data_IF_634599609857
#
_entry.id   IF_634599609857
#
_cell.length_a   1.000
_cell.length_b   1.000
_cell.length_c   1.000
_cell.angle_alpha   90.00
_cell.angle_beta   90.00
_cell.angle_gamma   90.00
#
_symmetry.space_group_name_H-M   'P 1'
#
loop_
_entity.id
_entity.type
_entity.pdbx_description
1 polymer ?
#
# COMPACT_ATOMS: atom_id res chain seq x y z
N UNK A 1 -21.84 -64.68 -10.68
CA UNK A 1 -20.97 -63.85 -10.49
C UNK A 1 -20.78 -62.44 -10.45
N UNK A 2 -20.91 -61.79 -9.66
CA UNK A 2 -21.47 -60.01 -9.66
C UNK A 2 -19.53 -59.64 -9.40
N UNK A 3 -19.29 -58.41 -10.02
CA UNK A 3 -18.12 -58.36 -9.84
C UNK A 3 -18.77 -56.37 -9.46
N UNK A 4 -18.05 -55.70 -8.60
CA UNK A 4 -18.92 -54.43 -7.77
C UNK A 4 -17.68 -53.28 -8.85
N UNK A 5 -18.12 -51.88 -9.24
CA UNK A 5 -16.93 -51.21 -9.62
C UNK A 5 -16.12 -50.64 -8.81
N UNK A 6 -15.18 -50.43 -8.56
CA UNK A 6 -14.16 -49.86 -7.95
C UNK A 6 -14.17 -48.21 -7.54
N UNK A 7 -15.03 -47.61 -7.01
CA UNK A 7 -14.60 -46.31 -6.50
C UNK A 7 -13.90 -45.34 -6.07
N UNK A 8 -12.82 -45.28 -6.71
CA UNK A 8 -11.69 -44.50 -6.27
C UNK A 8 -11.93 -43.06 -5.29
N UNK A 9 -11.78 -43.01 -4.64
CA UNK A 9 -12.28 -41.94 -3.22
C UNK A 9 -10.99 -40.80 -3.71
N UNK A 10 -10.83 -39.61 -4.19
CA UNK A 10 -9.71 -38.92 -4.79
C UNK A 10 -9.47 -38.25 -3.04
N UNK A 11 -9.02 -38.60 -2.17
CA UNK A 11 -9.08 -37.92 -0.59
C UNK A 11 -7.91 -36.62 -1.12
N UNK A 12 -8.96 -35.45 -1.75
CA UNK A 12 -7.72 -34.20 -1.60
C UNK A 12 -7.41 -34.16 0.14
N UNK A 13 -6.71 -33.94 0.47
CA UNK A 13 -6.06 -33.51 1.36
C UNK A 13 -5.70 -31.89 1.50
N UNK A 14 -6.64 -31.23 2.11
CA UNK A 14 -6.60 -30.10 1.88
C UNK A 14 -5.03 -29.83 3.09
N UNK A 15 -3.84 -29.88 3.00
CA UNK A 15 -3.35 -29.54 4.13
C UNK A 15 -3.26 -27.83 4.18
N UNK A 16 -4.15 -27.33 5.05
CA UNK A 16 -4.45 -25.81 5.52
C UNK A 16 -2.57 -25.71 6.48
N UNK A 17 -1.54 -25.25 5.85
CA UNK A 17 -0.49 -24.98 6.42
C UNK A 17 -0.73 -23.68 7.31
N UNK A 18 -1.09 -23.88 8.52
CA UNK A 18 -0.99 -23.03 9.40
C UNK A 18 0.24 -22.74 9.87
N UNK A 19 0.82 -21.58 8.68
CA UNK A 19 2.16 -20.66 8.79
C UNK A 19 1.91 -19.57 10.34
N UNK A 20 3.13 -19.84 11.00
CA UNK A 20 3.34 -18.50 12.12
C UNK A 20 3.34 -17.33 11.55
N UNK A 21 2.63 -16.31 11.93
CA UNK A 21 2.84 -15.23 11.97
C UNK A 21 4.26 -14.78 11.65
N UNK A 22 4.67 -14.03 10.88
CA UNK A 22 6.15 -13.47 10.67
C UNK A 22 6.70 -12.41 12.14
N UNK A 23 5.51 -11.98 13.01
CA UNK A 23 5.54 -11.17 13.56
C UNK A 23 5.15 -11.97 14.80
N UNK A 24 5.38 -12.18 15.48
CA UNK A 24 4.93 -12.33 17.39
C UNK A 24 3.76 -10.94 17.48
N UNK A 25 2.39 -11.69 17.31
CA UNK A 25 1.57 -10.60 17.57
C UNK A 25 1.42 -9.49 18.62
N UNK A 26 0.92 -8.30 18.65
CA UNK A 26 0.85 -7.23 19.56
C UNK A 26 0.52 -7.82 21.18
N UNK A 27 -0.39 -9.26 21.53
CA UNK A 27 -0.18 -10.19 22.30
C UNK A 27 1.31 -10.78 22.47
N UNK A 28 2.28 -10.26 22.92
CA UNK A 28 3.04 -11.35 24.10
C UNK A 28 2.80 -12.87 24.59
N UNK A 29 3.24 -13.78 23.63
CA UNK A 29 2.73 -14.81 24.64
C UNK A 29 4.71 -15.56 24.91
N UNK A 30 4.98 -16.26 25.69
CA UNK A 30 6.30 -16.35 26.28
C UNK A 30 6.72 -17.30 25.60
N UNK A 31 8.34 -17.40 24.87
CA UNK A 31 8.73 -18.14 24.23
C UNK A 31 9.99 -18.66 24.97
N UNK A 32 10.44 -20.04 24.91
CA UNK A 32 11.83 -20.90 25.01
C UNK A 32 12.95 -20.18 24.24
N UNK A 33 14.04 -20.36 25.37
CA UNK A 33 15.22 -19.73 24.31
C UNK A 33 15.53 -20.18 22.57
N UNK A 34 15.88 -19.71 21.57
CA UNK A 34 16.36 -20.18 21.14
C UNK A 34 17.74 -20.00 20.79
N UNK A 35 18.63 -21.17 20.47
CA UNK A 35 20.22 -21.69 20.03
C UNK A 35 21.16 -20.36 19.71
N UNK A 36 21.38 -19.01 20.49
CA UNK A 36 22.56 -18.31 19.53
C UNK A 36 22.48 -17.59 20.90
N UNK A 37 22.22 -16.88 21.58
CA UNK A 37 22.34 -15.79 22.50
C UNK A 37 23.41 -16.61 23.47
N UNK A 38 24.71 -15.73 23.90
CA UNK A 38 25.14 -15.67 25.26
C UNK A 38 24.32 -14.26 26.28
N UNK A 39 24.19 -14.50 27.61
CA UNK A 39 23.72 -13.68 28.26
C UNK A 39 22.15 -12.89 27.92
N UNK A 40 21.17 -13.37 28.44
CA UNK A 40 19.74 -12.75 28.66
C UNK A 40 20.03 -10.95 28.61
N UNK A 41 20.57 -10.22 27.50
CA UNK A 41 20.48 -9.33 27.20
C UNK A 41 18.74 -8.77 26.81
N UNK A 42 18.77 -8.17 27.55
CA UNK A 42 16.95 -7.43 27.64
C UNK A 42 16.79 -6.95 26.14
N UNK A 43 15.93 -7.87 25.65
CA UNK A 43 15.73 -7.23 23.78
C UNK A 43 14.84 -6.27 23.91
N UNK A 44 15.71 -5.11 23.27
CA UNK A 44 15.81 -4.15 22.78
C UNK A 44 13.70 -3.66 22.34
N UNK A 45 12.81 -2.76 22.87
CA UNK A 45 11.37 -2.90 22.23
C UNK A 45 11.68 -1.90 20.76
N UNK A 46 11.71 -2.19 20.06
CA UNK A 46 12.09 -1.14 18.46
C UNK A 46 10.78 0.01 18.39
N UNK A 47 11.50 1.06 18.42
CA UNK A 47 10.66 2.27 18.56
C UNK A 47 10.14 2.29 16.81
N UNK A 48 8.78 2.54 16.79
CA UNK A 48 8.40 3.09 15.39
C UNK A 48 8.08 4.48 15.41
N UNK A 49 8.94 4.91 14.23
CA UNK A 49 8.99 6.26 14.07
C UNK A 49 8.24 7.05 13.00
N UNK A 50 7.54 7.54 13.02
CA UNK A 50 7.05 8.31 11.81
C UNK A 50 7.73 9.96 11.19
N UNK A 51 8.50 10.12 12.40
CA UNK A 51 9.51 11.81 12.25
C UNK A 51 10.53 11.30 12.33
N UNK A 52 11.85 11.28 11.16
CA UNK A 52 13.56 11.27 11.43
C UNK A 52 13.70 12.43 11.59
N UNK A 53 15.45 12.58 11.88
CA UNK A 53 16.05 13.71 11.69
C UNK A 53 15.06 15.03 12.29
N UNK A 54 14.93 14.70 13.95
CA UNK A 54 14.23 16.11 14.05
C UNK A 54 12.94 16.13 13.79
N UNK A 55 11.83 15.46 13.16
CA UNK A 55 11.03 15.88 12.23
C UNK A 55 11.47 16.81 10.91
N UNK A 56 12.78 16.55 10.27
CA UNK A 56 12.80 17.00 9.14
C UNK A 56 12.11 16.06 8.07
N UNK A 57 12.36 14.90 8.25
CA UNK A 57 11.97 14.03 7.44
C UNK A 57 10.69 13.46 7.75
N UNK A 58 9.30 13.32 6.86
CA UNK A 58 8.13 12.99 7.15
C UNK A 58 7.66 11.19 7.05
N UNK A 59 7.30 10.43 7.11
CA UNK A 59 6.76 9.44 6.35
C UNK A 59 5.64 9.44 6.55
N UNK A 60 5.25 9.26 5.03
CA UNK A 60 3.41 9.12 5.26
C UNK A 60 3.17 7.92 4.48
N UNK A 61 3.82 7.09 4.61
CA UNK A 61 3.67 5.45 4.40
C UNK A 61 2.52 4.69 5.53
N UNK A 62 1.25 4.31 5.58
CA UNK A 62 1.44 3.33 6.46
C UNK A 62 2.09 1.78 6.75
N UNK A 63 2.36 1.60 8.24
CA UNK A 63 2.58 0.18 8.07
C UNK A 63 1.51 -0.57 7.58
N UNK A 64 2.68 -2.04 7.21
CA UNK A 64 1.51 -3.33 6.84
C UNK A 64 0.85 -4.06 8.23
N UNK A 65 -0.31 -4.13 7.84
CA UNK A 65 -1.00 -4.72 9.33
C UNK A 65 -2.31 -5.90 8.81
N UNK A 66 -2.10 -6.87 9.48
CA UNK A 66 -3.15 -8.11 8.71
C UNK A 66 -4.87 -7.03 9.01
N UNK A 67 -4.91 -6.54 9.76
CA UNK A 67 -6.61 -5.99 9.24
C UNK A 67 -6.07 -4.05 9.27
N UNK A 68 -5.38 -4.14 8.13
CA UNK A 68 -5.44 -2.97 7.54
C UNK A 68 -6.25 -3.19 6.51
N UNK A 69 -7.42 -2.30 5.54
CA UNK A 69 -8.43 -1.92 5.11
C UNK A 69 -7.54 -2.57 3.51
N UNK A 70 -8.28 -3.74 2.73
CA UNK A 70 -8.35 -3.68 1.64
C UNK A 70 -9.37 -3.35 0.76
N UNK A 71 -9.67 -2.71 -0.64
CA UNK A 71 -10.21 -2.57 -1.54
C UNK A 71 -11.56 -3.47 -1.56
N UNK A 72 -12.96 -3.17 -1.10
CA UNK A 72 -13.94 -3.79 -0.97
C UNK A 72 -13.70 -4.87 -0.23
N UNK A 73 -12.90 -5.02 0.93
CA UNK A 73 -12.79 -6.59 1.43
C UNK A 73 -13.30 -5.89 3.14
N UNK A 74 -14.16 -7.04 3.62
CA UNK A 74 -14.71 -6.76 4.83
C UNK A 74 -13.12 -7.71 5.95
N UNK A 75 -12.59 -8.21 5.12
CA UNK A 75 -11.01 -8.58 6.35
C UNK A 75 -9.60 -8.62 6.49
N UNK A 76 -9.85 -7.16 5.65
CA UNK A 76 -8.23 -6.47 5.57
C UNK A 76 -7.34 -7.68 4.29
N UNK A 77 -6.65 -7.56 4.79
CA UNK A 77 -5.16 -8.16 4.12
C UNK A 77 -4.87 -9.25 5.39
N UNK A 78 -5.73 -10.38 6.12
CA UNK A 78 -5.12 -11.37 6.56
C UNK A 78 -4.24 -12.23 6.03
N UNK A 79 -3.07 -12.42 6.51
CA UNK A 79 -1.85 -13.15 6.01
C UNK A 79 -0.74 -12.68 5.44
N UNK A 80 -0.50 -11.74 5.31
CA UNK A 80 0.01 -10.89 4.15
C UNK A 80 1.39 -11.27 4.37
N UNK A 81 1.78 -11.33 5.99
CA UNK A 81 3.25 -11.31 6.44
C UNK A 81 3.29 -12.79 7.07
N UNK A 82 4.02 -14.09 6.57
CA UNK A 82 3.94 -15.21 7.12
C UNK A 82 5.80 -15.73 7.36
N UNK A 83 5.80 -16.37 8.39
CA UNK A 83 7.05 -16.70 8.50
C UNK A 83 7.04 -18.17 8.27
N UNK A 84 8.21 -18.45 6.68
CA UNK A 84 7.97 -19.47 6.09
C UNK A 84 9.13 -20.36 6.80
N UNK A 85 10.43 -20.13 7.66
CA UNK A 85 11.12 -20.36 8.01
C UNK A 85 11.89 -19.98 9.16
N UNK A 86 11.56 -20.52 10.33
CA UNK A 86 11.87 -19.61 11.86
C UNK A 86 12.87 -20.75 12.49
N UNK A 87 14.20 -19.58 13.16
CA UNK A 87 15.10 -19.84 13.98
C UNK A 87 14.40 -20.74 14.89
N UNK A 88 13.48 -20.51 15.56
CA UNK A 88 12.99 -20.99 16.57
C UNK A 88 12.02 -22.31 16.31
N UNK A 89 12.09 -22.41 15.09
CA UNK A 89 11.22 -23.80 14.82
C UNK A 89 12.59 -24.86 13.72
N UNK A 90 13.59 -24.52 14.33
CA UNK A 90 14.85 -25.38 13.31
C UNK A 90 15.51 -24.80 11.65
N UNK A 91 14.88 -23.55 11.74
CA UNK A 91 15.99 -22.86 11.14
C UNK A 91 17.43 -22.39 11.16
N UNK A 92 18.35 -23.00 10.56
CA UNK A 92 19.90 -23.27 11.18
C UNK A 92 20.62 -21.95 10.58
N UNK A 93 19.71 -21.52 9.57
CA UNK A 93 20.58 -19.63 8.92
C UNK A 93 19.66 -18.61 9.58
N UNK A 94 18.68 -18.51 9.23
CA UNK A 94 17.54 -17.37 9.43
C UNK A 94 16.29 -17.45 9.78
N UNK A 95 15.64 -16.24 9.70
CA UNK A 95 13.93 -16.21 9.49
C UNK A 95 13.77 -15.88 7.82
N UNK A 96 13.11 -16.14 7.83
CA UNK A 96 12.65 -16.03 6.02
C UNK A 96 11.25 -15.65 5.99
N UNK A 97 10.64 -15.08 5.47
CA UNK A 97 9.29 -14.37 5.70
C UNK A 97 8.89 -14.64 4.36
N UNK A 98 7.78 -14.78 4.11
CA UNK A 98 7.10 -14.59 2.75
C UNK A 98 5.93 -13.45 2.62
N UNK A 99 6.16 -12.26 1.29
CA UNK A 99 5.14 -11.23 1.91
C UNK A 99 3.98 -11.78 0.60
N UNK A 100 2.41 -11.63 1.02
CA UNK A 100 1.52 -11.41 0.14
C UNK A 100 0.62 -10.14 -0.33
N UNK A 101 0.67 -9.52 -0.96
CA UNK A 101 0.06 -7.93 -1.05
C UNK A 101 -0.57 -7.90 -2.59
N UNK A 102 -1.72 -7.73 -2.69
CA UNK A 102 -1.88 -6.55 -4.17
C UNK A 102 -0.80 -5.73 -4.29
N UNK A 103 -0.73 -4.90 -5.71
CA UNK A 103 0.22 -4.22 -6.01
C UNK A 103 -0.72 -2.86 -5.23
N UNK A 104 -1.65 -2.64 -4.96
CA UNK A 104 -2.56 -1.85 -4.27
C UNK A 104 -2.95 -1.37 -2.77
N UNK A 105 -2.42 -2.60 -2.45
CA UNK A 105 -1.94 -2.75 -1.09
C UNK A 105 -1.56 -1.95 -0.43
N UNK A 106 -1.75 -1.43 1.30
CA UNK A 106 -1.61 -0.10 1.71
C UNK A 106 -1.20 1.26 0.84
N UNK A 107 -0.24 1.98 1.04
CA UNK A 107 0.51 2.99 0.27
C UNK A 107 0.88 2.83 -0.75
N UNK A 108 0.27 3.47 -2.13
CA UNK A 108 0.69 2.57 -2.97
C UNK A 108 0.86 3.93 -4.46
N UNK A 109 1.12 2.79 -5.86
CA UNK A 109 1.26 4.03 -6.65
C UNK A 109 0.27 3.34 -8.16
N UNK A 110 -0.47 3.74 -8.54
CA UNK A 110 -0.82 3.48 -9.96
C UNK A 110 -0.10 3.42 -11.33
N UNK A 111 -0.15 2.43 -12.11
CA UNK A 111 0.17 2.72 -13.50
C UNK A 111 -1.15 2.68 -14.26
N UNK A 112 -0.90 3.83 -15.45
CA UNK A 112 -1.82 3.86 -16.52
C UNK A 112 -2.56 2.28 -16.72
N UNK A 113 -1.54 1.52 -16.57
CA UNK A 113 -2.29 0.05 -17.53
C UNK A 113 -3.56 -0.22 -16.08
N UNK A 114 -3.45 0.48 -14.94
CA UNK A 114 -4.18 -0.41 -13.99
C UNK A 114 -6.03 -0.27 -14.38
N UNK A 115 -6.37 0.58 -15.42
CA UNK A 115 -7.42 1.10 -16.06
C UNK A 115 -7.67 0.85 -17.70
N UNK A 116 -6.59 0.41 -18.03
CA UNK A 116 -6.52 0.60 -19.58
C UNK A 116 -5.82 -0.61 -20.07
N UNK A 117 -6.59 -1.60 -20.58
CA UNK A 117 -6.05 -2.85 -20.93
C UNK A 117 -4.73 -2.60 -22.15
N UNK A 118 -5.26 -1.98 -22.93
CA UNK A 118 -4.28 -1.78 -24.10
C UNK A 118 -2.89 -0.81 -23.48
N UNK A 119 -3.29 -0.29 -22.50
CA UNK A 119 -1.66 0.31 -21.84
C UNK A 119 -1.02 -0.73 -21.17
N UNK A 120 -1.59 -1.78 -20.21
CA UNK A 120 -1.25 -2.90 -19.76
C UNK A 120 -0.26 -3.63 -20.47
N UNK A 121 -1.29 -4.00 -21.65
CA UNK A 121 -0.64 -4.84 -23.04
C UNK A 121 0.66 -4.31 -23.36
N UNK A 122 0.85 -2.52 -23.64
CA UNK A 122 1.79 -2.48 -24.07
C UNK A 122 3.16 -2.34 -23.04
N UNK A 123 2.80 -2.40 -21.54
CA UNK A 123 3.82 -2.65 -20.64
C UNK A 123 4.19 -0.82 -19.86
N UNK A 124 3.07 -0.20 -19.91
CA UNK A 124 2.73 1.34 -18.92
C UNK A 124 2.45 0.32 -17.93
N UNK A 125 3.36 -0.19 -17.27
CA UNK A 125 3.48 -0.77 -15.67
C UNK A 125 4.10 0.69 -14.50
N UNK A 126 4.43 -0.21 -13.35
CA UNK A 126 5.26 0.58 -13.09
C UNK A 126 6.71 1.03 -12.88
N UNK A 127 6.96 0.32 -13.51
CA UNK A 127 8.41 0.19 -14.03
C UNK A 127 8.85 1.25 -15.15
N UNK A 128 7.91 2.05 -15.55
CA UNK A 128 7.73 2.95 -16.63
C UNK A 128 7.56 4.13 -16.11
N UNK A 129 7.26 4.38 -14.95
CA UNK A 129 6.59 5.75 -14.39
C UNK A 129 7.57 6.71 -14.36
N UNK A 130 7.85 7.79 -14.56
CA UNK A 130 8.39 8.81 -14.52
C UNK A 130 9.12 9.61 -13.22
N UNK A 131 9.86 9.12 -12.35
CA UNK A 131 10.56 8.88 -11.34
C UNK A 131 10.91 10.34 -11.03
N UNK A 132 11.19 11.28 -11.47
CA UNK A 132 11.15 12.74 -11.42
C UNK A 132 9.92 13.55 -11.10
N UNK A 133 8.93 12.82 -11.67
CA UNK A 133 7.50 12.94 -11.34
C UNK A 133 7.50 12.46 -9.88
N UNK A 134 7.83 11.56 -9.32
CA UNK A 134 7.59 10.84 -8.16
C UNK A 134 8.74 11.48 -7.10
N UNK A 135 9.56 12.30 -7.46
CA UNK A 135 10.78 12.87 -6.79
C UNK A 135 10.71 14.79 -6.92
N UNK A 136 10.10 15.32 -6.36
CA UNK A 136 10.02 16.73 -6.71
C UNK A 136 9.01 17.25 -5.35
N UNK A 137 9.18 18.88 -5.81
CA UNK A 137 8.01 19.47 -4.81
C UNK A 137 6.61 19.16 -4.95
N UNK A 138 5.98 19.58 -3.47
CA UNK A 138 4.29 19.12 -3.58
C UNK A 138 3.88 19.79 -2.36
N UNK A 139 2.57 20.35 -3.22
CA UNK A 139 2.10 21.46 -2.22
C UNK A 139 0.42 20.71 -1.56
N UNK A 140 0.08 20.84 -0.29
CA UNK A 140 -1.50 20.90 -0.29
C UNK A 140 -2.16 22.19 0.07
N UNK A 141 -2.97 21.95 -0.78
CA UNK A 141 -3.85 23.35 -0.65
C UNK A 141 -4.50 23.66 -2.03
N UNK A 142 -6.13 24.27 -1.10
CA UNK A 142 -7.30 23.96 -2.54
C UNK A 142 -7.53 25.42 -3.46
N UNK A 143 -6.43 26.23 -3.49
CA UNK A 143 -5.33 26.95 -3.89
C UNK A 143 -4.25 26.69 -4.72
N UNK A 144 -4.60 26.13 -6.25
CA UNK A 144 -3.18 25.35 -6.62
C UNK A 144 -2.50 26.62 -7.86
N UNK A 145 -1.24 26.90 -7.24
CA UNK A 145 -0.71 28.43 -7.78
C UNK A 145 -0.58 27.38 -8.66
N UNK A 146 0.51 28.56 -9.80
CA UNK A 146 0.62 27.90 -11.74
C UNK A 146 1.93 27.33 -11.27
N UNK A 147 2.18 26.40 -11.56
CA UNK A 147 4.05 25.52 -11.91
C UNK A 147 3.88 24.40 -10.78
N UNK A 148 2.96 24.32 -9.42
CA UNK A 148 2.42 23.16 -8.84
C UNK A 148 2.08 21.90 -9.91
N UNK A 149 3.31 20.96 -9.72
CA UNK A 149 2.76 19.71 -10.35
C UNK A 149 2.74 18.46 -9.49
N UNK A 150 2.25 18.47 -8.06
CA UNK A 150 2.58 17.60 -7.36
C UNK A 150 1.27 17.92 -6.57
N UNK A 151 0.17 17.09 -5.97
CA UNK A 151 -0.53 17.56 -4.88
C UNK A 151 -0.88 16.52 -3.97
N UNK A 152 -0.50 16.86 -3.01
CA UNK A 152 -1.53 15.59 -1.46
C UNK A 152 -2.68 16.23 -1.43
N UNK A 153 -3.68 15.62 -1.17
CA UNK A 153 -4.70 15.91 -0.72
C UNK A 153 -5.17 15.00 0.86
N UNK A 154 -5.02 15.81 1.76
CA UNK A 154 -5.49 15.64 2.93
C UNK A 154 -7.21 15.29 3.22
N UNK A 155 -7.77 14.77 3.23
CA UNK A 155 -9.23 14.81 3.41
C UNK A 155 -9.76 14.07 4.87
N UNK A 156 -11.20 14.26 4.86
CA UNK A 156 -12.05 13.65 5.94
C UNK A 156 -11.75 11.86 6.35
N UNK A 157 -11.12 11.07 5.39
CA UNK A 157 -10.42 9.70 5.45
C UNK A 157 -9.80 9.88 7.06
N UNK A 158 -8.59 10.70 6.79
CA UNK A 158 -7.44 10.60 7.64
C UNK A 158 -8.56 11.41 8.71
N UNK A 159 -9.33 12.34 9.06
CA UNK A 159 -9.89 12.37 10.35
C UNK A 159 -10.61 11.40 11.07
N UNK A 160 -11.67 10.80 10.15
CA UNK A 160 -12.26 9.57 10.28
C UNK A 160 -11.70 8.21 10.51
N UNK A 161 -9.56 8.02 10.26
CA UNK A 161 -9.24 6.90 10.78
C UNK A 161 -9.36 5.59 10.05
N UNK A 162 -10.19 5.86 8.66
CA UNK A 162 -10.70 4.88 7.65
C UNK A 162 -9.60 3.73 7.81
N UNK A 163 -8.23 4.09 7.31
CA UNK A 163 -7.24 3.41 7.10
C UNK A 163 -7.12 2.56 8.21
N UNK A 164 -7.32 2.82 9.37
CA UNK A 164 -6.92 2.11 10.79
C UNK A 164 -8.02 1.18 11.10
N UNK A 165 -9.62 1.03 9.82
CA UNK A 165 -10.20 0.39 10.21
C UNK A 165 -10.36 -0.97 9.63
N UNK A 166 -10.44 -2.24 9.73
CA UNK A 166 -10.48 -3.33 9.30
C UNK A 166 -11.30 -3.74 7.74
N UNK A 167 -12.39 -2.82 8.21
CA UNK A 167 -13.69 -3.50 6.79
C UNK A 167 -13.15 -1.71 6.15
N UNK A 168 -13.18 -2.36 4.85
CA UNK A 168 -13.04 -1.08 3.57
C UNK A 168 -14.38 -0.63 3.64
N UNK A 169 -14.46 1.01 4.08
CA UNK A 169 -15.79 1.90 3.93
C UNK A 169 -15.72 3.13 2.84
N UNK A 170 -17.08 2.40 2.14
CA UNK A 170 -16.91 2.73 0.83
C UNK A 170 -17.11 4.34 0.90
N UNK A 171 -17.48 4.80 2.23
CA UNK A 171 -18.31 6.29 2.18
C UNK A 171 -17.53 7.23 1.98
N UNK A 172 -15.95 6.73 2.09
CA UNK A 172 -14.84 7.55 1.80
C UNK A 172 -14.58 8.81 0.58
N UNK A 173 -13.84 9.91 0.84
CA UNK A 173 -13.68 11.27 0.33
C UNK A 173 -13.11 10.93 -1.03
N UNK A 174 -13.16 10.83 -2.04
CA UNK A 174 -12.23 10.62 -3.11
C UNK A 174 -12.85 12.06 -4.38
N UNK A 175 -12.02 12.04 -5.83
CA UNK A 175 -12.66 12.89 -6.74
C UNK A 175 -13.57 12.05 -7.64
N UNK A 176 -14.97 12.96 -7.79
CA UNK A 176 -15.70 12.65 -9.12
C UNK A 176 -15.26 12.66 -10.27
N UNK A 177 -15.79 12.16 -11.62
CA UNK A 177 -15.00 12.97 -13.08
C UNK A 177 -15.47 13.67 -12.97
N UNK A 178 -15.86 15.22 -12.71
CA UNK A 178 -15.85 16.50 -12.97
C UNK A 178 -14.85 17.02 -12.26
N UNK A 179 -14.80 16.85 -10.98
CA UNK A 179 -13.53 16.90 -9.84
C UNK A 179 -12.14 17.03 -10.58
N UNK A 180 -12.13 15.51 -10.91
CA UNK A 180 -10.60 15.17 -12.01
C UNK A 180 -10.37 15.41 -12.95
N UNK A 181 -11.45 16.28 -13.75
CA UNK A 181 -11.65 17.05 -15.09
C UNK A 181 -11.17 18.34 -15.30
N UNK A 182 -11.67 18.68 -13.97
CA UNK A 182 -11.38 20.66 -13.98
C UNK A 182 -9.96 20.23 -13.07
N UNK A 183 -9.17 19.40 -12.62
CA UNK A 183 -7.93 19.84 -12.12
C UNK A 183 -6.78 19.09 -13.37
N UNK A 184 -7.21 18.09 -13.91
CA UNK A 184 -6.77 18.49 -15.43
C UNK A 184 -6.75 19.11 -16.31
N UNK A 185 -7.85 20.18 -16.55
CA UNK A 185 -8.15 21.31 -17.78
C UNK A 185 -7.42 22.48 -17.26
N UNK A 186 -7.70 22.67 -15.46
CA UNK A 186 -6.90 24.01 -15.14
C UNK A 186 -5.82 23.59 -14.83
N UNK A 187 -5.05 23.08 -14.02
CA UNK A 187 -3.81 23.04 -13.76
C UNK A 187 -2.89 21.75 -14.60
N UNK A 188 -1.35 22.18 -13.90
CA UNK A 188 -0.36 21.34 -14.36
C UNK A 188 -0.10 20.39 -13.70
N UNK A 189 -0.53 19.65 -12.96
CA UNK A 189 -0.54 18.67 -11.96
C UNK A 189 -0.34 17.27 -12.30
N UNK A 190 1.01 16.43 -12.89
CA UNK A 190 1.47 15.58 -12.79
C UNK A 190 0.94 14.06 -11.81
N UNK A 191 1.14 14.59 -10.29
CA UNK A 191 0.55 13.48 -9.44
C UNK A 191 -0.64 14.30 -8.82
N UNK A 192 -0.99 13.09 -8.42
CA UNK A 192 -2.31 13.52 -7.22
C UNK A 192 -1.91 12.24 -6.43
N UNK A 193 -1.89 12.88 -4.77
CA UNK A 193 -1.79 11.51 -3.84
C UNK A 193 -2.87 12.30 -2.95
N UNK A 194 -4.06 10.87 -2.52
CA UNK A 194 -4.58 10.81 -1.18
C UNK A 194 -4.93 9.99 -0.34
N UNK A 195 -6.05 10.28 0.83
CA UNK A 195 -5.25 9.93 1.95
C UNK A 195 -6.14 8.41 2.59
N UNK A 196 -7.07 7.32 1.14
CA UNK A 196 -7.46 6.21 1.17
C UNK A 196 -7.08 5.71 0.03
N UNK A 197 -7.74 3.84 -0.22
CA UNK A 197 -7.43 3.31 -0.85
C UNK A 197 -7.65 3.52 -2.40
N UNK A 198 -8.32 4.46 -2.79
CA UNK A 198 -8.37 5.05 -3.39
C UNK A 198 -8.87 6.74 -3.69
N UNK A 199 -7.87 7.18 -5.66
CA UNK A 199 -8.16 8.24 -5.68
C UNK A 199 -10.01 8.36 -5.96
N UNK A 200 -10.54 8.01 -6.72
CA UNK A 200 -12.26 8.33 -7.27
C UNK A 200 -12.72 7.92 -5.86
N UNK A 201 -14.51 8.83 -5.76
CA UNK A 201 -14.71 8.29 -4.94
C UNK A 201 -15.77 6.97 -5.13
N UNK A 202 -16.57 6.77 -4.34
CA UNK A 202 -16.76 4.96 -4.74
C UNK A 202 -17.80 4.46 -5.72
N UNK A 203 -18.41 5.57 -6.18
CA UNK A 203 -19.49 5.45 -7.01
C UNK A 203 -18.86 5.94 -8.19
N UNK A 204 -18.02 6.74 -8.57
CA UNK A 204 -17.07 7.09 -9.65
C UNK A 204 -15.84 6.93 -9.53
N UNK A 205 -15.39 5.40 -9.10
CA UNK A 205 -13.46 5.32 -8.71
C UNK A 205 -13.60 4.94 -9.85
N UNK A 206 -13.86 4.19 -11.11
CA UNK A 206 -13.42 4.17 -12.27
C UNK A 206 -13.32 5.39 -13.08
N UNK A 207 -14.48 6.10 -13.53
CA UNK A 207 -14.57 7.61 -14.23
C UNK A 207 -13.37 8.43 -14.03
N UNK A 208 -12.81 8.93 -12.53
CA UNK A 208 -11.96 9.05 -11.99
C UNK A 208 -10.43 8.98 -12.29
N UNK A 209 -9.85 7.64 -11.93
CA UNK A 209 -8.89 7.43 -12.50
C UNK A 209 -8.90 7.15 -14.03
N UNK A 210 -9.71 7.18 -14.88
CA UNK A 210 -9.82 7.13 -16.48
C UNK A 210 -9.41 8.72 -17.20
N UNK A 211 -10.44 9.56 -16.13
CA UNK A 211 -9.48 10.72 -16.44
C UNK A 211 -8.17 11.58 -16.08
N UNK A 212 -7.76 10.70 -14.99
CA UNK A 212 -6.26 10.80 -14.30
C UNK A 212 -5.40 9.95 -15.46
N UNK A 213 -5.45 9.01 -15.59
CA UNK A 213 -4.44 7.63 -16.60
C UNK A 213 -4.58 7.88 -17.59
N UNK A 214 -5.48 8.70 -18.46
CA UNK A 214 -5.80 8.42 -19.77
C UNK A 214 -4.36 9.25 -21.15
N UNK A 215 -3.67 10.06 -20.69
CA UNK A 215 -3.04 10.89 -20.82
C UNK A 215 -1.50 10.03 -20.54
N UNK A 216 -1.25 9.18 -19.33
CA UNK A 216 -0.04 8.36 -18.95
C UNK A 216 0.62 9.58 -18.11
N UNK A 217 0.78 10.74 -18.21
CA UNK A 217 1.33 12.24 -17.52
C UNK A 217 0.73 12.72 -16.22
N UNK A 218 0.15 11.75 -15.81
CA UNK A 218 -0.44 11.54 -14.25
C UNK A 218 -0.12 10.62 -13.63
N UNK A 219 0.37 10.54 -12.56
CA UNK A 219 0.71 9.81 -11.26
C UNK A 219 -0.10 9.36 -10.26
N UNK A 220 -0.95 8.37 -10.21
CA UNK A 220 -1.68 8.35 -8.50
C UNK A 220 -1.18 7.93 -7.72
N UNK A 221 -0.74 8.09 -6.28
CA UNK A 221 -0.45 8.29 -5.25
C UNK A 221 -1.49 7.96 -4.31
N UNK A 222 -1.82 6.25 -3.38
CA UNK A 222 -2.89 6.21 -2.74
C UNK A 222 -2.59 5.49 -1.22
N UNK A 223 -3.76 6.14 -0.35
CA UNK A 223 -3.52 5.76 1.13
C UNK A 223 -2.28 6.15 1.40
N UNK A 224 -1.81 7.37 1.43
CA UNK A 224 -0.96 7.90 2.06
C UNK A 224 -1.29 8.81 3.40
N UNK A 225 -0.34 8.35 4.31
CA UNK A 225 -0.54 8.47 6.21
C UNK A 225 -0.35 10.22 6.13
N UNK A 226 -1.82 11.22 5.98
CA UNK A 226 -1.33 12.47 6.32
C UNK A 226 -1.38 13.17 7.70
N UNK A 227 -1.58 11.99 8.48
CA UNK A 227 -2.54 12.24 10.20
C UNK A 227 -1.51 13.65 10.72
N UNK A 228 -0.19 13.64 10.43
CA UNK A 228 0.66 14.55 11.43
C UNK A 228 1.64 15.08 10.22
N UNK A 229 1.27 15.65 9.27
CA UNK A 229 1.38 16.66 7.79
C UNK A 229 0.80 17.76 8.20
N UNK A 230 1.61 18.89 8.96
CA UNK A 230 0.70 20.49 8.47
C UNK A 230 1.18 20.66 6.70
N UNK A 231 0.20 21.51 6.70
CA UNK A 231 0.35 21.94 5.24
C UNK A 231 1.33 22.87 4.80
N UNK A 232 1.82 22.92 3.89
CA UNK A 232 2.94 23.49 3.55
C UNK A 232 3.42 22.82 1.67
N UNK A 233 4.58 23.17 1.39
CA UNK A 233 5.43 22.69 0.47
C UNK A 233 6.63 22.01 0.86
N UNK A 234 6.76 20.61 0.29
CA UNK A 234 7.56 19.25 0.60
C UNK A 234 8.27 19.19 -0.45
N UNK A 235 9.10 18.37 -0.28
CA UNK A 235 9.70 17.77 -1.81
C UNK A 235 9.50 16.31 -1.21
N UNK A 236 8.87 15.73 -2.00
CA UNK A 236 8.13 14.22 -1.69
C UNK A 236 9.45 13.10 -2.35
N UNK A 237 9.25 12.12 -2.03
CA UNK A 237 9.90 11.14 -2.51
C UNK A 237 9.00 10.19 -2.12
N UNK A 238 8.78 9.13 -3.27
CA UNK A 238 7.70 8.36 -3.37
C UNK A 238 7.86 7.02 -4.26
N UNK A 239 8.76 6.17 -3.99
CA UNK A 239 9.38 5.29 -4.80
C UNK A 239 8.76 4.12 -4.64
N UNK A 240 8.01 3.38 -5.75
CA UNK A 240 7.51 2.05 -5.95
C UNK A 240 8.24 1.12 -5.89
N UNK A 241 7.99 0.34 -5.52
CA UNK A 241 9.05 -1.48 -5.77
C UNK A 241 9.39 -1.65 -7.94
N UNK A 242 10.32 -2.13 -7.99
CA UNK A 242 10.46 -2.16 -9.09
C UNK A 242 9.94 -3.19 -9.72
N UNK A 243 8.53 -3.53 -10.48
CA UNK A 243 7.88 -4.50 -11.00
C UNK A 243 7.10 -4.28 -12.29
N UNK A 244 7.95 -5.07 -12.63
CA UNK A 244 7.50 -5.23 -14.39
C UNK A 244 6.39 -6.05 -14.94
N UNK A 245 5.67 -5.31 -15.36
CA UNK A 245 4.20 -6.45 -16.00
C UNK A 245 3.37 -5.62 -14.25
N UNK A 246 3.38 -4.90 -13.43
CA UNK A 246 2.54 -4.48 -12.25
C UNK A 246 1.88 -3.46 -13.03
N UNK A 247 0.30 -3.36 -12.83
CA UNK A 247 -0.15 -2.07 -12.71
C UNK A 247 -0.21 -0.86 -11.33
N UNK A 248 0.51 -1.72 -10.81
CA UNK A 248 0.40 -0.60 -9.73
C UNK A 248 1.69 -1.29 -8.16
N UNK A 249 2.09 -0.74 -7.52
CA UNK A 249 2.92 -0.70 -6.74
C UNK A 249 3.03 -0.57 -5.46
N UNK A 250 3.16 -1.33 -4.33
CA UNK A 250 3.13 -0.77 -3.03
C UNK A 250 4.50 0.71 -2.65
N UNK A 251 4.32 1.31 -2.53
CA UNK A 251 5.35 2.61 -2.06
C UNK A 251 5.91 3.00 -1.07
N UNK A 252 7.07 3.28 -0.36
CA UNK A 252 7.65 4.00 0.72
C UNK A 252 7.18 5.55 0.36
N UNK A 253 6.79 6.50 0.77
CA UNK A 253 6.87 7.53 0.46
C UNK A 253 6.97 8.72 1.89
N UNK A 254 8.00 9.85 1.70
CA UNK A 254 8.23 10.67 2.79
C UNK A 254 8.35 11.99 2.44
N UNK A 255 8.05 12.74 3.03
CA UNK A 255 8.28 14.62 3.33
C UNK A 255 9.79 14.81 3.40
N UNK A 256 9.98 15.78 2.96
CA UNK A 256 11.51 16.25 3.37
C UNK A 256 11.07 18.09 3.49
N UNK A 257 11.01 18.75 4.60
CA UNK A 257 11.00 20.03 4.23
C UNK A 257 12.41 21.00 3.90
#
# INVERSE_FOLDING_TARGET
MELLPFLLLLLVGATVASGEPAYPGYGATEAEPACGVKEEAAVPVPERREEFDGGRILDISHYYREDMPAFESAEGTPGFLRLARSMRNGSDIANFSELRLTAHSGTHVDAPGHVFEHYYDAGFDVDTLDLAVLNADVMESLHIPKGVRRVLFRTLNTDRKLIWKKEFDSSYVGFMEDGAQWLIDNTDIQLVGVDYLSVGAYDECIPAHLVFLDKREVILVEALNLEHVATGIYTLHCLPLRLRGAEGSPARCILIK
#
